data_IF_316033853339
#
_entry.id   IF_316033853339
#
_cell.length_a   1.000
_cell.length_b   1.000
_cell.length_c   1.000
_cell.angle_alpha   90.00
_cell.angle_beta   90.00
_cell.angle_gamma   90.00
#
_symmetry.space_group_name_H-M   'P 1'
#
loop_
_entity.id
_entity.type
_entity.pdbx_description
1 polymer ?
#
# COMPACT_ATOMS: atom_id res chain seq x y z
N UNK A 1 25.46 -9.06 13.25
CA UNK A 1 24.76 -9.92 11.91
C UNK A 1 22.89 -8.91 11.70
N UNK A 2 22.58 -8.44 10.92
CA UNK A 2 21.20 -8.36 10.84
C UNK A 2 20.45 -9.44 10.55
N UNK A 3 19.97 -10.33 11.25
CA UNK A 3 19.19 -11.62 10.75
C UNK A 3 17.52 -10.94 10.56
N UNK A 4 18.16 -10.76 9.32
CA UNK A 4 16.21 -10.94 8.50
C UNK A 4 15.58 -12.02 8.54
N UNK A 5 14.45 -12.06 8.96
CA UNK A 5 13.11 -13.41 8.92
C UNK A 5 13.11 -13.51 7.67
N UNK A 6 13.16 -15.01 7.59
CA UNK A 6 13.15 -15.87 6.40
C UNK A 6 11.73 -15.40 5.67
N UNK A 7 11.82 -15.60 4.49
CA UNK A 7 10.86 -15.69 3.78
C UNK A 7 9.60 -16.65 3.97
N UNK A 8 8.61 -16.49 3.61
CA UNK A 8 7.58 -18.13 3.63
C UNK A 8 8.24 -18.84 2.57
N UNK A 9 8.34 -20.27 3.08
CA UNK A 9 8.55 -21.26 2.05
C UNK A 9 10.11 -21.25 2.44
N UNK A 10 10.84 -20.52 2.81
CA UNK A 10 11.87 -20.72 3.60
C UNK A 10 12.12 -20.93 5.16
N UNK A 11 13.45 -21.58 5.24
CA UNK A 11 14.04 -21.57 6.91
C UNK A 11 14.94 -21.51 6.90
N UNK A 12 15.94 -21.10 8.17
CA UNK A 12 17.51 -20.90 8.07
C UNK A 12 17.69 -22.35 8.48
N UNK A 13 18.85 -22.94 7.34
CA UNK A 13 19.63 -24.11 7.89
C UNK A 13 20.98 -23.75 8.04
N UNK A 14 21.82 -23.71 9.17
CA UNK A 14 23.17 -23.11 9.80
C UNK A 14 22.90 -21.63 9.98
N UNK A 15 23.81 -20.71 8.58
CA UNK A 15 23.59 -19.72 8.09
C UNK A 15 23.07 -19.15 6.65
N UNK A 16 22.88 -20.31 5.87
CA UNK A 16 21.79 -20.33 4.92
C UNK A 16 20.54 -20.46 4.79
N UNK A 17 19.59 -19.60 3.47
CA UNK A 17 18.21 -20.10 3.64
C UNK A 17 17.92 -21.24 2.77
N UNK A 18 17.50 -22.55 3.43
CA UNK A 18 16.84 -23.66 2.60
C UNK A 18 14.91 -23.75 2.67
N UNK A 19 14.90 -24.46 1.79
CA UNK A 19 13.57 -24.23 1.59
C UNK A 19 12.62 -24.89 3.07
N UNK A 20 11.74 -24.57 3.00
CA UNK A 20 10.92 -25.15 4.32
C UNK A 20 11.06 -26.51 4.38
N UNK A 21 10.72 -27.93 4.88
CA UNK A 21 10.58 -29.12 4.92
C UNK A 21 9.15 -29.73 4.88
N UNK A 22 8.63 -28.21 4.71
CA UNK A 22 7.01 -28.81 4.79
C UNK A 22 6.57 -28.30 3.67
N UNK A 23 5.92 -29.55 2.41
CA UNK A 23 6.33 -29.89 1.25
C UNK A 23 4.88 -29.02 0.91
N UNK A 24 3.50 -29.23 1.68
CA UNK A 24 2.38 -28.20 1.83
C UNK A 24 2.96 -26.65 1.34
N UNK A 25 3.30 -26.32 2.41
CA UNK A 25 4.25 -24.37 2.10
C UNK A 25 5.38 -24.93 1.13
N UNK A 26 5.94 -25.35 0.37
CA UNK A 26 6.36 -25.24 -0.43
C UNK A 26 5.31 -25.89 -1.57
N UNK A 27 4.74 -26.36 -1.62
CA UNK A 27 3.66 -26.50 -3.07
C UNK A 27 2.88 -25.34 -3.10
N UNK A 28 2.50 -24.73 -1.64
CA UNK A 28 1.58 -23.64 -2.26
C UNK A 28 2.38 -22.13 -2.49
N UNK A 29 3.98 -22.40 -2.22
CA UNK A 29 4.80 -20.86 -2.97
C UNK A 29 4.63 -21.29 -4.30
N UNK A 30 5.18 -22.38 -4.58
CA UNK A 30 5.10 -22.82 -5.98
C UNK A 30 3.73 -22.57 -6.96
N UNK A 31 2.53 -23.33 -6.21
CA UNK A 31 1.24 -22.61 -7.29
C UNK A 31 1.09 -20.97 -7.11
N UNK A 32 1.47 -20.02 -5.90
CA UNK A 32 0.94 -19.04 -6.44
C UNK A 32 2.20 -18.16 -7.64
N UNK A 33 3.07 -18.56 -7.83
CA UNK A 33 4.18 -18.03 -8.57
C UNK A 33 3.55 -18.81 -10.08
N UNK A 34 3.31 -20.13 -10.35
CA UNK A 34 2.64 -20.95 -11.69
C UNK A 34 1.24 -20.11 -11.55
N UNK A 35 0.32 -19.90 -10.70
CA UNK A 35 -1.22 -19.16 -11.16
C UNK A 35 -0.53 -17.59 -12.32
N UNK A 36 0.33 -17.41 -11.15
CA UNK A 36 0.83 -15.56 -11.51
C UNK A 36 1.56 -15.65 -12.61
N UNK A 37 2.41 -16.59 -13.58
CA UNK A 37 2.69 -17.14 -14.28
C UNK A 37 2.10 -17.25 -15.33
N UNK A 38 0.69 -18.01 -15.33
CA UNK A 38 -0.59 -18.38 -16.21
C UNK A 38 -1.41 -16.83 -16.70
N UNK A 39 -1.99 -16.05 -15.36
CA UNK A 39 -3.13 -15.00 -15.40
C UNK A 39 -2.12 -13.92 -15.54
N UNK A 40 -1.11 -13.54 -15.31
CA UNK A 40 -0.45 -12.38 -14.74
C UNK A 40 -0.87 -11.13 -13.94
N UNK A 41 -2.21 -11.87 -13.22
CA UNK A 41 -2.80 -11.07 -12.05
C UNK A 41 -2.57 -11.04 -10.84
N UNK A 42 -2.44 -10.62 -9.70
CA UNK A 42 -2.50 -10.49 -8.63
C UNK A 42 -3.77 -10.85 -7.99
N UNK A 43 -4.89 -10.37 -8.61
CA UNK A 43 -6.19 -10.74 -8.52
C UNK A 43 -6.18 -11.58 -8.80
N UNK A 44 -6.09 -12.82 -9.85
CA UNK A 44 -6.31 -13.76 -10.59
C UNK A 44 -5.89 -15.13 -9.66
N UNK A 45 -5.06 -14.86 -8.94
CA UNK A 45 -4.27 -15.40 -7.85
C UNK A 45 -4.78 -15.31 -6.66
N UNK A 46 -5.44 -14.80 -6.45
CA UNK A 46 -6.37 -14.76 -5.18
C UNK A 46 -7.82 -15.43 -5.24
N UNK A 47 -7.97 -15.21 -6.16
CA UNK A 47 -9.72 -15.56 -7.17
C UNK A 47 -9.24 -17.47 -7.02
N UNK A 48 -8.02 -18.07 -7.59
CA UNK A 48 -7.87 -19.05 -7.89
C UNK A 48 -7.88 -19.42 -6.60
N UNK A 49 -7.17 -19.28 -5.30
CA UNK A 49 -6.79 -19.75 -4.24
C UNK A 49 -8.15 -19.64 -3.10
N UNK A 50 -9.23 -19.04 -3.77
CA UNK A 50 -10.36 -19.05 -3.06
C UNK A 50 -11.18 -19.86 -3.53
N UNK A 51 -11.56 -19.94 -5.01
CA UNK A 51 -12.35 -20.85 -5.88
C UNK A 51 -11.81 -22.61 -5.54
N UNK A 52 -10.45 -23.08 -5.64
CA UNK A 52 -10.32 -24.25 -4.84
C UNK A 52 -9.73 -24.31 -3.78
N UNK A 53 -10.16 -23.62 -2.80
CA UNK A 53 -10.61 -23.96 -1.17
C UNK A 53 -8.84 -23.71 -0.67
N UNK A 54 -7.93 -23.12 -1.72
CA UNK A 54 -6.61 -23.61 -0.59
C UNK A 54 -6.36 -22.26 -0.14
N UNK A 55 -5.73 -22.64 1.05
CA UNK A 55 -5.52 -21.72 2.58
C UNK A 55 -3.85 -21.35 2.67
N UNK A 56 -3.56 -19.94 2.34
CA UNK A 56 -2.35 -19.55 2.32
C UNK A 56 -2.00 -19.60 3.65
N UNK A 57 -0.71 -20.21 3.71
CA UNK A 57 0.49 -20.19 5.14
C UNK A 57 1.27 -19.04 5.82
N UNK A 58 1.04 -19.30 6.65
CA UNK A 58 2.02 -17.71 7.74
C UNK A 58 2.17 -18.40 8.92
N UNK A 59 3.36 -18.18 8.51
CA UNK A 59 4.07 -18.00 10.17
C UNK A 59 4.17 -16.78 11.14
N UNK A 60 3.65 -16.74 12.35
CA UNK A 60 3.11 -16.03 13.14
C UNK A 60 4.40 -15.14 13.82
N UNK A 61 4.39 -13.97 13.73
CA UNK A 61 5.43 -13.13 13.67
C UNK A 61 6.19 -13.13 15.08
N UNK A 62 5.05 -12.96 16.05
CA UNK A 62 5.50 -11.79 17.04
C UNK A 62 4.25 -12.83 18.33
N UNK A 63 4.23 -12.85 19.61
CA UNK A 63 3.17 -13.28 20.32
C UNK A 63 3.46 -14.33 20.80
N UNK A 64 2.64 -15.09 21.96
CA UNK A 64 2.79 -16.39 22.63
C UNK A 64 3.08 -17.65 21.64
N UNK A 65 2.16 -17.62 20.54
CA UNK A 65 2.63 -18.00 18.94
C UNK A 65 3.52 -17.91 17.70
N UNK A 66 4.61 -17.68 18.35
CA UNK A 66 5.61 -16.99 17.27
C UNK A 66 6.07 -17.92 17.18
N UNK A 67 6.42 -17.75 15.75
CA UNK A 67 6.90 -19.33 14.97
C UNK A 67 5.49 -20.15 14.33
N UNK A 68 4.62 -20.16 14.92
CA UNK A 68 3.76 -21.51 14.45
C UNK A 68 3.24 -20.66 13.65
N UNK A 69 3.01 -22.32 12.17
CA UNK A 69 1.99 -22.00 10.96
C UNK A 69 0.37 -21.76 11.13
N UNK A 70 0.01 -20.71 10.60
CA UNK A 70 -1.71 -20.81 10.65
C UNK A 70 -1.59 -20.48 9.29
N UNK A 71 -3.13 -20.80 8.88
CA UNK A 71 -3.37 -21.22 7.36
C UNK A 71 -4.74 -20.39 7.57
N UNK A 72 -4.73 -19.15 6.70
CA UNK A 72 -5.92 -18.42 6.44
C UNK A 72 -5.98 -17.99 5.09
N UNK A 73 -7.20 -17.43 4.28
CA UNK A 73 -7.40 -17.26 3.03
C UNK A 73 -6.57 -16.30 2.53
N UNK A 74 -6.06 -16.47 1.20
CA UNK A 74 -4.80 -15.39 0.53
C UNK A 74 -5.50 -14.07 0.08
N UNK A 75 -4.81 -13.18 0.44
CA UNK A 75 -4.67 -12.13 0.52
C UNK A 75 -4.21 -11.45 -0.65
N UNK A 76 -4.63 -10.46 -1.16
CA UNK A 76 -4.29 -9.98 -2.49
C UNK A 76 -2.39 -9.15 -2.06
N UNK A 77 -2.81 -8.07 -0.75
CA UNK A 77 -1.48 -7.53 0.00
C UNK A 77 -0.39 -9.14 -0.06
N UNK A 78 -0.51 -10.18 0.10
CA UNK A 78 0.37 -11.20 0.23
C UNK A 78 0.72 -11.82 -0.56
N UNK A 79 0.26 -11.49 -1.85
CA UNK A 79 0.28 -12.16 -2.95
C UNK A 79 1.49 -10.70 -4.23
N UNK A 80 0.76 -9.74 -3.57
CA UNK A 80 2.18 -8.83 -3.76
C UNK A 80 3.50 -8.57 -3.18
N UNK A 81 3.23 -8.71 -2.01
CA UNK A 81 4.44 -9.16 -1.18
C UNK A 81 5.44 -10.05 -1.43
N UNK A 82 4.85 -11.19 -2.01
CA UNK A 82 5.22 -12.49 -2.22
C UNK A 82 6.18 -11.98 -3.72
N UNK A 83 5.45 -11.29 -4.92
CA UNK A 83 5.96 -11.30 -6.05
C UNK A 83 6.29 -9.82 -6.43
N UNK A 84 6.86 -9.16 -5.36
CA UNK A 84 7.76 -7.86 -5.25
C UNK A 84 9.16 -8.27 -4.54
N UNK A 85 9.44 -9.71 -3.59
CA UNK A 85 10.36 -10.07 -2.82
C UNK A 85 11.65 -11.00 -3.66
N UNK A 86 12.48 -10.46 -4.21
CA UNK A 86 13.83 -10.69 -4.69
C UNK A 86 13.88 -11.95 -4.28
N UNK A 87 14.46 -12.15 -3.23
CA UNK A 87 14.29 -13.24 -2.21
C UNK A 87 14.09 -14.65 -2.67
N UNK A 88 12.94 -14.83 -3.33
CA UNK A 88 12.41 -15.98 -3.90
C UNK A 88 13.19 -16.24 -5.04
N UNK A 89 14.21 -15.70 -5.64
CA UNK A 89 15.24 -15.93 -7.08
C UNK A 89 16.45 -16.35 -6.42
N UNK A 90 16.38 -16.49 -5.01
CA UNK A 90 18.26 -17.39 -4.33
C UNK A 90 18.68 -15.86 -4.13
N UNK A 91 18.64 -14.80 -4.35
CA UNK A 91 19.15 -13.31 -4.37
C UNK A 91 19.12 -13.05 -2.71
N UNK A 92 20.58 -12.73 -2.32
CA UNK A 92 20.61 -11.84 -0.66
C UNK A 92 20.30 -10.37 -0.99
N UNK A 93 19.65 -9.76 -0.54
CA UNK A 93 19.72 -8.66 -1.12
C UNK A 93 19.56 -7.78 0.08
N UNK A 94 20.26 -6.45 0.51
CA UNK A 94 20.26 -5.58 1.35
C UNK A 94 20.16 -4.50 1.25
N UNK A 95 19.63 -2.95 1.91
CA UNK A 95 19.35 -1.87 1.54
C UNK A 95 18.18 -1.53 0.69
N UNK A 96 17.13 -2.36 0.38
CA UNK A 96 16.46 -1.90 -0.53
C UNK A 96 15.36 -0.62 0.13
N UNK A 97 15.49 -0.54 1.27
CA UNK A 97 14.41 0.99 1.59
C UNK A 97 15.83 2.12 2.69
N UNK A 98 15.66 3.06 2.24
CA UNK A 98 16.22 4.32 2.23
C UNK A 98 15.46 4.54 4.07
N UNK A 99 16.04 4.69 5.42
CA UNK A 99 15.16 6.02 5.96
C UNK A 99 15.74 7.48 5.92
N UNK A 100 14.68 8.23 5.97
CA UNK A 100 15.15 9.38 6.20
C UNK A 100 14.27 10.46 7.39
N UNK A 101 14.83 10.96 8.26
CA UNK A 101 14.86 11.59 9.34
C UNK A 101 13.69 13.06 9.04
N UNK A 102 12.79 13.18 8.88
CA UNK A 102 12.43 14.54 9.01
C UNK A 102 12.13 15.11 10.18
N UNK A 103 12.50 16.45 10.34
CA UNK A 103 12.53 17.35 11.17
C UNK A 103 10.97 16.83 12.11
N UNK A 104 10.99 17.22 13.41
CA UNK A 104 9.98 16.46 14.19
C UNK A 104 9.79 15.30 14.52
N UNK A 105 10.93 14.48 14.50
CA UNK A 105 11.12 12.90 14.72
C UNK A 105 10.62 12.14 13.66
N UNK A 106 9.55 12.67 12.82
CA UNK A 106 8.93 11.63 11.67
C UNK A 106 9.81 10.87 10.75
N UNK A 107 9.84 9.60 10.45
CA UNK A 107 10.49 8.88 9.90
C UNK A 107 10.03 8.79 8.32
N UNK A 108 10.59 9.00 7.34
CA UNK A 108 9.84 8.88 6.32
C UNK A 108 10.72 7.20 5.54
N UNK A 109 10.12 6.49 5.29
CA UNK A 109 11.01 5.07 4.44
C UNK A 109 10.23 5.89 3.03
N UNK A 110 11.79 5.35 2.04
CA UNK A 110 11.79 5.32 0.82
C UNK A 110 12.57 3.67 0.55
N UNK A 111 11.50 3.16 -0.26
CA UNK A 111 12.10 2.33 -1.19
C UNK A 111 13.18 2.58 -2.71
N UNK A 112 14.20 2.02 -2.65
CA UNK A 112 15.35 2.20 -3.59
C UNK A 112 15.20 1.60 -4.77
N UNK A 113 15.29 2.41 -5.77
CA UNK A 113 15.28 1.41 -6.94
C UNK A 113 17.09 0.06 -6.68
N UNK A 114 17.30 -0.79 -7.48
CA UNK A 114 17.63 -1.89 -7.81
C UNK A 114 19.55 -1.26 -7.72
N UNK A 115 19.74 -0.39 -8.33
CA UNK A 115 20.98 0.34 -8.39
C UNK A 115 21.67 1.04 -7.28
N UNK A 116 20.51 1.26 -6.44
CA UNK A 116 20.84 2.08 -5.33
C UNK A 116 20.68 0.87 -4.05
N UNK A 117 21.11 -0.64 -4.27
CA UNK A 117 20.75 -1.24 -3.38
C UNK A 117 22.31 -1.52 -2.70
N UNK A 118 22.37 -1.53 -1.43
CA UNK A 118 23.88 -2.04 -0.46
C UNK A 118 24.68 -3.03 -0.90
N UNK A 119 23.37 -3.98 -1.24
CA UNK A 119 23.84 -5.44 -1.37
C UNK A 119 23.00 -6.24 -2.01
N UNK A 120 23.61 -6.78 -3.48
CA UNK A 120 22.94 -8.00 -4.27
C UNK A 120 24.49 -8.97 -4.36
N UNK A 121 24.09 -10.40 -4.37
CA UNK A 121 24.37 -11.10 -3.98
C UNK A 121 23.10 -12.35 -5.13
N UNK A 122 23.34 -12.82 -6.29
CA UNK A 122 23.12 -13.57 -6.71
C UNK A 122 23.32 -15.17 -5.81
N UNK A 123 22.20 -16.42 -6.32
CA UNK A 123 22.13 -17.36 -6.07
C UNK A 123 23.13 -17.88 -5.00
N UNK A 124 22.63 -17.27 -3.68
CA UNK A 124 23.23 -17.71 -2.24
C UNK A 124 22.53 -18.77 -1.74
N UNK A 125 21.28 -18.64 -2.44
CA UNK A 125 20.19 -19.79 -1.81
C UNK A 125 19.31 -20.39 -3.06
N UNK A 126 18.52 -21.68 -3.02
CA UNK A 126 17.84 -22.14 -3.88
C UNK A 126 16.34 -21.73 -3.85
N UNK A 127 16.07 -20.67 -5.14
CA UNK A 127 15.38 -19.69 -5.90
C UNK A 127 13.79 -20.56 -5.72
N UNK A 128 12.51 -20.05 -5.34
CA UNK A 128 11.26 -20.28 -6.24
C UNK A 128 11.27 -20.16 -7.40
N UNK A 129 11.39 -19.42 -7.87
CA UNK A 129 11.82 -18.49 -9.59
C UNK A 129 13.18 -18.15 -9.85
N UNK A 130 13.24 -18.28 -10.85
CA UNK A 130 14.76 -17.20 -11.41
C UNK A 130 14.60 -15.98 -11.14
N UNK A 131 15.80 -15.39 -11.71
CA UNK A 131 15.99 -13.73 -12.04
C UNK A 131 14.77 -13.30 -12.64
N UNK A 132 15.62 -13.80 -14.01
CA UNK A 132 14.83 -13.34 -15.23
C UNK A 132 13.56 -13.50 -14.90
N UNK A 133 12.86 -14.44 -14.28
CA UNK A 133 10.94 -14.89 -13.67
C UNK A 133 10.69 -13.74 -13.18
N UNK A 134 11.49 -13.18 -12.36
CA UNK A 134 11.12 -12.16 -11.24
C UNK A 134 11.32 -10.94 -11.88
N UNK A 135 12.03 -10.81 -13.15
CA UNK A 135 12.12 -9.12 -13.94
C UNK A 135 10.93 -9.08 -14.77
N UNK A 136 10.29 -10.46 -15.21
CA UNK A 136 9.11 -10.47 -16.20
C UNK A 136 7.74 -9.97 -15.03
N UNK A 137 7.89 -10.64 -14.07
CA UNK A 137 6.78 -10.49 -12.86
C UNK A 137 6.64 -9.28 -12.74
N UNK A 138 8.08 -8.02 -12.63
CA UNK A 138 8.32 -7.07 -12.10
C UNK A 138 7.31 -5.90 -13.08
N UNK A 139 7.68 -6.51 -14.53
CA UNK A 139 7.17 -5.89 -15.62
C UNK A 139 5.45 -6.08 -15.54
N UNK A 140 5.24 -6.66 -15.19
CA UNK A 140 3.60 -7.14 -15.79
C UNK A 140 2.67 -6.55 -14.32
N UNK A 141 3.55 -6.79 -13.08
CA UNK A 141 3.11 -5.77 -12.34
C UNK A 141 2.85 -4.35 -12.30
N UNK A 142 3.57 -4.13 -13.02
CA UNK A 142 3.73 -2.04 -13.44
C UNK A 142 3.04 -2.00 -14.49
N UNK A 143 2.79 -3.15 -15.54
CA UNK A 143 1.63 -2.68 -16.24
C UNK A 143 0.24 -2.94 -16.14
N UNK A 144 -0.10 -3.88 -14.84
CA UNK A 144 -1.15 -3.73 -14.21
C UNK A 144 -1.50 -2.73 -13.37
N UNK A 145 -0.05 -1.96 -12.76
CA UNK A 145 -0.71 -0.63 -11.85
C UNK A 145 -1.58 0.32 -12.62
N UNK A 146 -2.14 0.21 -12.93
CA UNK A 146 -3.36 1.55 -13.58
C UNK A 146 -4.12 2.35 -12.56
N UNK A 147 -3.54 2.48 -11.53
CA UNK A 147 -3.69 3.47 -10.34
C UNK A 147 -2.91 4.55 -9.58
N UNK A 148 -3.29 4.68 -8.67
CA UNK A 148 -2.08 5.68 -8.05
C UNK A 148 -0.99 5.23 -6.94
N UNK A 149 0.42 5.53 -6.80
CA UNK A 149 1.60 4.67 -6.48
C UNK A 149 2.28 5.04 -6.94
N UNK A 150 3.74 4.67 -6.43
CA UNK A 150 5.44 4.84 -6.71
C UNK A 150 5.77 3.92 -8.37
N UNK A 151 4.77 2.72 -8.17
CA UNK A 151 5.03 1.79 -9.62
C UNK A 151 3.42 1.83 -10.27
N UNK A 152 2.98 3.39 -10.10
CA UNK A 152 1.09 3.44 -10.16
C UNK A 152 1.00 4.73 -11.05
N UNK A 153 1.75 5.00 -12.11
CA UNK A 153 1.96 6.33 -12.77
C UNK A 153 1.24 6.75 -14.42
N UNK A 154 0.39 5.74 -13.95
CA UNK A 154 -0.69 6.11 -15.46
C UNK A 154 -2.00 7.00 -14.95
N UNK A 155 -1.83 7.61 -14.11
CA UNK A 155 -3.21 8.41 -13.46
C UNK A 155 -2.26 9.35 -12.45
N UNK A 156 -2.56 11.27 -13.24
CA UNK A 156 -2.61 12.36 -12.76
C UNK A 156 -3.44 12.28 -11.11
N UNK A 157 -2.42 12.84 -10.15
CA UNK A 157 -3.80 12.88 -9.12
C UNK A 157 -5.11 14.08 -9.69
N UNK A 158 -6.43 12.94 -9.10
CA UNK A 158 -7.63 13.51 -10.20
C UNK A 158 -8.24 14.30 -8.48
N UNK A 159 -7.87 15.50 -8.45
CA UNK A 159 -9.15 16.60 -7.55
C UNK A 159 -10.82 16.20 -8.24
N UNK A 160 -11.64 15.37 -7.64
CA UNK A 160 -12.41 15.46 -8.39
C UNK A 160 -13.97 15.48 -7.59
N UNK A 161 -15.15 15.66 -7.89
CA UNK A 161 -16.27 16.57 -7.32
C UNK A 161 -16.88 15.98 -5.69
N UNK A 162 -15.91 14.60 -5.93
CA UNK A 162 -16.78 13.98 -4.76
C UNK A 162 -16.67 14.69 -2.79
N UNK A 163 -17.82 14.99 -2.59
CA UNK A 163 -17.71 15.92 -1.28
C UNK A 163 -17.31 15.09 -0.36
N UNK A 164 -17.93 13.93 -0.29
CA UNK A 164 -17.47 12.34 0.71
C UNK A 164 -16.46 11.77 0.48
N UNK A 165 -15.82 12.06 0.11
CA UNK A 165 -13.95 11.40 -0.49
C UNK A 165 -13.58 10.66 0.77
N UNK A 166 -13.81 9.47 1.44
CA UNK A 166 -13.05 9.12 2.40
C UNK A 166 -13.55 9.14 3.58
N UNK A 167 -15.23 9.60 3.80
CA UNK A 167 -15.69 9.94 5.23
C UNK A 167 -17.19 9.01 4.79
N UNK A 168 -17.27 8.56 3.85
CA UNK A 168 -18.65 7.58 3.79
C UNK A 168 -18.38 6.12 3.91
N UNK A 169 -18.92 5.74 4.90
CA UNK A 169 -18.91 4.07 5.59
C UNK A 169 -20.14 3.23 4.84
N UNK A 170 -19.51 1.93 4.22
CA UNK A 170 -20.44 1.40 3.84
C UNK A 170 -21.98 1.05 4.83
N UNK A 171 -22.84 1.07 4.76
CA UNK A 171 -23.95 0.44 5.48
C UNK A 171 -24.51 -1.38 6.28
N UNK A 172 -23.53 -1.48 4.93
CA UNK A 172 -23.62 -3.59 5.22
C UNK A 172 -22.38 -3.98 5.88
N UNK A 173 -21.39 -3.44 5.57
CA UNK A 173 -19.91 -4.17 6.34
C UNK A 173 -19.40 -2.96 7.10
N UNK A 174 -19.55 -1.86 7.50
CA UNK A 174 -19.04 -0.61 8.21
C UNK A 174 -17.55 -0.19 7.66
N UNK A 175 -17.25 -0.66 6.83
CA UNK A 175 -16.05 -0.24 5.86
C UNK A 175 -16.07 0.94 5.13
N UNK A 176 -15.21 1.75 5.04
CA UNK A 176 -15.06 2.79 4.27
C UNK A 176 -14.77 3.09 2.74
N UNK A 177 -15.37 3.32 1.95
CA UNK A 177 -15.91 3.28 0.83
C UNK A 177 -14.85 4.17 0.13
N UNK A 178 -14.58 4.07 -1.28
CA UNK A 178 -13.57 4.57 -2.09
C UNK A 178 -15.00 5.43 -3.31
N UNK A 179 -14.19 5.84 -4.03
CA UNK A 179 -14.56 6.69 -5.02
C UNK A 179 -14.39 6.11 -6.47
N UNK A 180 -15.30 5.88 -7.28
CA UNK A 180 -14.89 6.02 -8.96
C UNK A 180 -15.91 7.05 -9.56
N UNK A 181 -15.25 7.26 -10.41
CA UNK A 181 -15.60 8.57 -11.34
C UNK A 181 -16.37 7.66 -12.77
N UNK A 182 -17.53 7.85 -13.11
CA UNK A 182 -17.95 8.04 -14.24
C UNK A 182 -18.04 9.38 -14.98
N UNK A 183 -18.21 9.50 -16.54
CA UNK A 183 -18.91 10.57 -17.60
C UNK A 183 -19.93 10.70 -17.48
N UNK A 184 -20.54 11.71 -16.95
CA UNK A 184 -22.22 12.12 -17.36
C UNK A 184 -21.82 13.66 -18.01
N UNK A 185 -22.86 14.21 -19.68
CA UNK A 185 -22.77 15.25 -20.22
C UNK A 185 -21.65 15.92 -19.88
N UNK A 186 -20.40 15.08 -20.03
CA UNK A 186 -19.02 15.43 -20.38
C UNK A 186 -18.08 16.22 -18.65
N UNK A 187 -19.42 15.73 -17.69
CA UNK A 187 -18.88 15.68 -16.49
C UNK A 187 -18.64 14.28 -15.49
N UNK A 188 -17.42 14.70 -14.75
CA UNK A 188 -16.92 13.27 -13.95
C UNK A 188 -17.77 13.29 -12.87
N UNK A 189 -18.82 12.69 -12.27
CA UNK A 189 -19.73 12.29 -11.51
C UNK A 189 -19.19 11.21 -10.45
N UNK A 190 -19.65 11.41 -9.15
CA UNK A 190 -18.65 10.25 -8.35
C UNK A 190 -20.08 8.84 -8.00
N UNK A 191 -19.37 8.06 -7.78
CA UNK A 191 -19.84 6.97 -7.65
C UNK A 191 -18.99 6.69 -5.93
N UNK A 192 -19.91 6.14 -5.00
CA UNK A 192 -19.29 5.10 -3.65
C UNK A 192 -19.51 4.34 -3.58
N UNK A 193 -18.27 3.31 -3.71
CA UNK A 193 -18.23 1.82 -3.63
C UNK A 193 -17.58 1.38 -3.22
N UNK A 194 -17.76 0.29 -1.84
CA UNK A 194 -17.12 -0.61 -1.32
C UNK A 194 -17.36 -1.82 -1.85
N UNK A 195 -15.66 -1.25 -1.98
CA UNK A 195 -15.10 -3.02 -2.73
C UNK A 195 -13.45 -2.90 -1.82
N UNK A 196 -13.80 -2.84 -0.57
CA UNK A 196 -12.59 -3.27 0.37
C UNK A 196 -12.19 -4.66 0.28
N UNK A 197 -13.28 -5.72 0.55
CA UNK A 197 -13.06 -7.04 0.10
C UNK A 197 -12.77 -7.53 -1.34
N UNK A 198 -13.61 -6.75 -2.23
CA UNK A 198 -13.26 -6.99 -3.82
C UNK A 198 -11.74 -6.84 -4.05
N UNK A 199 -11.01 -5.78 -3.19
CA UNK A 199 -9.48 -5.32 -3.53
C UNK A 199 -8.57 -6.33 -2.70
N UNK A 200 -8.87 -7.08 -1.72
CA UNK A 200 -7.99 -7.57 -0.28
C UNK A 200 -8.68 -9.31 -0.61
N UNK A 201 -9.32 -9.73 -1.06
CA UNK A 201 -9.85 -10.95 -1.39
C UNK A 201 -10.30 -11.75 -2.19
N UNK A 202 -10.33 -10.21 -3.43
CA UNK A 202 -11.20 -10.43 -4.51
C UNK A 202 -12.57 -11.22 -5.06
N UNK A 203 -13.28 -10.66 -4.20
CA UNK A 203 -14.75 -10.94 -3.68
C UNK A 203 -15.42 -9.70 -4.30
N UNK A 204 -16.98 -9.90 -4.47
CA UNK A 204 -17.78 -9.60 -5.98
C UNK A 204 -17.45 -7.61 -4.83
N UNK A 205 -18.00 -6.64 -5.37
CA UNK A 205 -18.50 -5.18 -4.71
C UNK A 205 -19.07 -5.33 -3.75
N UNK A 206 -19.28 -4.94 -2.44
CA UNK A 206 -20.54 -4.97 -1.31
C UNK A 206 -21.48 -4.20 -1.28
N UNK A 207 -20.84 -3.03 -2.21
CA UNK A 207 -22.53 -1.68 -2.48
C UNK A 207 -21.57 -1.34 -3.49
N UNK A 208 -22.95 0.00 -4.33
CA UNK A 208 -22.56 1.11 -5.17
C UNK A 208 -23.28 1.83 -4.86
N UNK A 209 -23.29 3.35 -4.41
CA UNK A 209 -24.07 4.20 -4.18
C UNK A 209 -23.38 5.75 -5.54
N UNK A 210 -24.58 5.80 -6.49
CA UNK A 210 -24.44 7.21 -7.02
C UNK A 210 -24.29 8.01 -6.09
N UNK A 211 -22.93 8.73 -6.12
CA UNK A 211 -23.05 10.28 -5.04
C UNK A 211 -23.36 11.00 -5.96
N UNK A 212 -24.27 11.95 -6.80
CA UNK A 212 -24.83 13.05 -7.19
C UNK A 212 -26.02 12.91 -6.20
N UNK A 213 -26.80 12.26 -6.02
CA UNK A 213 -27.90 12.67 -5.29
C UNK A 213 -27.73 12.48 -4.13
N UNK A 214 -26.55 12.04 -3.08
CA UNK A 214 -26.08 11.84 -1.78
C UNK A 214 -24.97 12.87 -1.40
N UNK A 215 -24.67 13.56 -2.23
CA UNK A 215 -23.81 14.91 -2.14
C UNK A 215 -24.80 15.75 -1.52
N UNK A 216 -25.47 15.87 -2.98
CA UNK A 216 -26.36 17.37 -2.94
C UNK A 216 -27.02 17.04 -1.58
N UNK A 217 -28.07 16.02 -1.15
CA UNK A 217 -28.49 15.61 0.25
C UNK A 217 -27.88 16.26 1.14
N UNK A 218 -26.65 15.76 1.33
CA UNK A 218 -25.55 16.01 2.51
C UNK A 218 -25.05 17.79 2.42
N UNK A 219 -24.88 18.41 1.14
CA UNK A 219 -24.71 19.63 0.88
C UNK A 219 -26.00 20.59 1.62
N UNK A 220 -26.96 19.95 1.24
CA UNK A 220 -28.05 20.99 2.24
C UNK A 220 -27.90 20.67 3.32
N UNK A 221 -27.69 19.77 4.16
CA UNK A 221 -27.37 19.72 5.55
C UNK A 221 -26.50 20.28 6.09
N UNK A 222 -25.78 20.18 5.45
CA UNK A 222 -24.61 21.17 6.13
C UNK A 222 -25.03 22.47 5.95
N UNK A 223 -25.55 23.25 4.60
CA UNK A 223 -25.97 24.43 4.55
C UNK A 223 -27.21 25.05 5.09
N UNK A 224 -27.99 24.08 6.33
CA UNK A 224 -28.84 24.20 6.60
C UNK A 224 -28.25 24.66 8.08
N UNK A 225 -27.24 23.52 8.55
CA UNK A 225 -26.39 23.91 9.63
C UNK A 225 -25.65 25.04 10.07
N UNK A 226 -25.19 25.44 8.97
CA UNK A 226 -24.56 27.04 9.07
C UNK A 226 -25.14 28.22 9.03
N UNK A 227 -25.85 28.89 10.63
CA UNK A 227 -25.95 29.65 10.92
C UNK A 227 -25.34 31.28 10.69
N UNK A 228 -25.34 31.89 10.61
CA UNK A 228 -24.45 33.54 10.49
C UNK A 228 -23.60 33.24 11.59
N UNK A 229 -24.69 33.21 13.03
CA UNK A 229 -23.25 32.86 14.25
C UNK A 229 -22.56 31.87 14.02
N UNK A 230 -22.54 30.41 13.44
CA UNK A 230 -21.79 29.86 13.39
C UNK A 230 -20.60 29.95 12.34
N UNK A 231 -21.03 30.96 11.31
CA UNK A 231 -20.19 31.32 9.93
C UNK A 231 -19.02 32.10 10.60
N UNK A 232 -19.60 32.88 11.47
CA UNK A 232 -18.96 33.92 12.12
C UNK A 232 -17.62 33.26 13.15
N UNK A 233 -18.21 32.45 13.92
CA UNK A 233 -17.16 31.71 15.04
C UNK A 233 -16.17 31.14 13.95
N UNK A 234 -16.26 30.16 13.16
CA UNK A 234 -15.75 29.11 11.89
C UNK A 234 -14.63 30.52 11.85
N UNK A 235 -15.44 31.86 10.71
CA UNK A 235 -14.43 32.62 10.17
C UNK A 235 -13.08 33.10 10.90
N UNK A 236 -13.37 33.51 12.41
CA UNK A 236 -12.70 33.80 13.55
C UNK A 236 -11.65 32.91 13.65
N UNK A 237 -11.76 32.04 14.01
CA UNK A 237 -11.20 30.41 14.32
C UNK A 237 -10.13 29.97 13.33
N UNK A 238 -10.58 30.21 11.90
CA UNK A 238 -9.80 29.94 10.87
C UNK A 238 -8.84 30.70 10.83
N UNK A 239 -9.14 32.55 10.84
CA UNK A 239 -8.05 33.73 10.92
C UNK A 239 -7.47 33.05 11.83
N UNK A 240 -7.53 32.89 13.08
CA UNK A 240 -6.19 32.43 14.28
C UNK A 240 -5.68 30.88 13.66
N UNK A 241 -5.81 30.17 13.50
CA UNK A 241 -5.36 28.91 12.94
C UNK A 241 -4.41 29.40 11.81
N UNK A 242 -5.05 30.00 10.70
CA UNK A 242 -4.13 30.61 9.74
C UNK A 242 -2.93 31.79 10.11
N UNK A 243 -2.70 32.37 11.05
CA UNK A 243 -1.95 33.52 11.96
C UNK A 243 -0.90 32.64 12.30
N UNK A 244 -1.21 31.34 13.21
CA UNK A 244 -0.95 30.41 13.85
C UNK A 244 0.31 29.74 12.79
N UNK A 245 -0.19 29.03 11.90
CA UNK A 245 0.27 28.46 10.79
C UNK A 245 1.24 29.32 10.02
N UNK A 246 1.24 30.56 10.05
CA UNK A 246 1.92 31.90 9.61
C UNK A 246 3.26 32.12 10.36
N UNK A 247 3.19 32.08 11.65
CA UNK A 247 3.82 32.23 12.79
C UNK A 247 5.23 31.13 12.86
N UNK A 248 4.15 29.92 13.03
CA UNK A 248 5.11 28.48 12.45
C UNK A 248 6.01 28.47 11.68
N UNK A 249 5.40 28.88 10.46
CA UNK A 249 6.21 28.60 8.71
C UNK A 249 7.27 29.54 8.87
N UNK A 250 7.03 30.73 9.51
CA UNK A 250 8.44 31.98 9.62
C UNK A 250 9.15 31.32 11.02
N UNK A 251 8.91 30.96 12.19
CA UNK A 251 10.08 30.34 12.60
C UNK A 251 10.85 28.77 12.15
N UNK A 252 9.80 28.12 11.21
CA UNK A 252 10.79 27.12 10.62
C UNK A 252 11.54 27.63 9.34
N UNK A 253 11.23 28.74 8.88
CA UNK A 253 11.93 29.19 7.45
C UNK A 253 13.06 29.73 8.33
N UNK A 254 13.60 30.76 9.41
CA UNK A 254 14.56 31.33 9.48
C UNK A 254 15.58 30.16 10.60
N UNK A 255 15.01 28.94 11.29
CA UNK A 255 15.70 27.44 11.38
C UNK A 255 16.25 27.19 10.20
N UNK A 256 15.73 26.88 9.45
CA UNK A 256 16.54 26.52 8.16
C UNK A 256 17.66 27.44 7.76
N UNK A 257 17.13 28.46 8.04
CA UNK A 257 17.88 29.24 7.32
C UNK A 257 19.21 29.74 8.14
N UNK A 258 19.05 29.79 9.19
CA UNK A 258 20.39 29.14 10.42
C UNK A 258 21.18 28.42 10.39
N UNK A 259 20.29 26.91 9.73
CA UNK A 259 21.35 25.71 9.74
C UNK A 259 21.90 25.61 8.24
N UNK A 260 21.66 26.71 7.27
CA UNK A 260 22.44 26.93 6.46
C UNK A 260 23.43 27.70 6.72
N UNK A 261 23.79 28.98 7.35
CA UNK A 261 24.66 29.80 7.95
C UNK A 261 25.86 29.50 8.35
N UNK A 262 24.82 28.48 9.51
CA UNK A 262 26.24 27.49 9.97
C UNK A 262 26.76 26.39 9.24
N UNK A 263 26.38 25.78 8.17
CA UNK A 263 26.79 24.76 7.56
C UNK A 263 27.65 25.39 6.62
N UNK A 264 27.76 27.08 5.50
CA UNK A 264 28.36 27.71 4.79
C UNK A 264 29.55 27.56 5.86
N UNK A 265 29.60 28.24 6.69
CA UNK A 265 30.70 28.66 7.81
C UNK A 265 31.43 27.77 8.18
N UNK A 266 31.20 26.35 8.49
CA UNK A 266 32.14 25.15 8.55
C UNK A 266 32.52 24.26 7.37
N UNK A 267 32.05 24.93 6.11
CA UNK A 267 33.33 24.64 4.92
C UNK A 267 34.19 25.46 5.11
#
# INVERSE_FOLDING_TARGET
>A
ELWIRPPLGYIFDGQRLAFDPDEQIQGTVRLLFETFRRTGSAVQVVRHFSREGIQWPRRLASGPRAGEVVWAALEHSRVLNVLHNPRYTGAYVYGRTRQRKLGGGQVRYRRLPQEEWQVFLPNVHPGYITWEEYEANQVKLRENANGYGADRRKSPPREGPALLQGLVLCGICGQRMTVRYYVSQGHPVPDYVCQRRGIQAAEPICQSIPGSGLDEAIAQVVLEAMTPASLEIALEVFEELRARKTEVNRLRLAQVQRAREEAELAQ
#
